data_IF_520586385650
#
_entry.id   IF_520586385650
#
_cell.length_a   1.000
_cell.length_b   1.000
_cell.length_c   1.000
_cell.angle_alpha   90.00
_cell.angle_beta   90.00
_cell.angle_gamma   90.00
#
_symmetry.space_group_name_H-M   'P 1'
#
loop_
_entity.id
_entity.type
_entity.pdbx_description
1 polymer ?
#
# COMPACT_ATOMS: atom_id res chain seq x y z
N UNK A 1 -15.60 8.53 1.84
CA UNK A 1 -14.61 8.99 0.88
C UNK A 1 -14.04 8.17 -0.12
N UNK A 2 -13.65 8.30 -1.15
CA UNK A 2 -13.07 7.33 -1.50
C UNK A 2 -11.14 7.20 -0.64
N UNK A 3 -10.51 8.53 -0.50
CA UNK A 3 -9.43 8.42 0.36
C UNK A 3 -9.29 7.46 1.55
N UNK A 4 -10.41 7.25 1.96
CA UNK A 4 -10.62 6.29 3.67
C UNK A 4 -10.30 5.06 3.33
N UNK A 5 -10.44 4.91 2.06
CA UNK A 5 -10.44 3.08 1.49
C UNK A 5 -9.39 2.99 1.36
N UNK A 6 -8.34 3.78 1.24
CA UNK A 6 -7.23 3.59 0.64
C UNK A 6 -6.36 4.30 1.68
N UNK A 7 -4.94 3.53 1.80
CA UNK A 7 -3.39 3.99 2.30
C UNK A 7 -1.85 4.06 1.45
N UNK A 8 -1.19 5.10 2.28
CA UNK A 8 -0.45 4.98 1.46
C UNK A 8 0.56 4.00 1.91
N UNK A 9 1.83 3.98 1.20
CA UNK A 9 2.92 3.02 1.52
C UNK A 9 3.22 2.94 2.99
N UNK A 10 3.39 4.50 2.93
CA UNK A 10 4.29 4.97 4.70
C UNK A 10 2.87 4.41 6.10
N UNK A 11 1.60 4.44 5.68
CA UNK A 11 0.73 4.53 6.33
C UNK A 11 0.44 2.90 6.31
N UNK A 12 0.84 1.74 5.45
CA UNK A 12 0.75 0.75 5.42
C UNK A 12 1.74 -0.11 6.26
N UNK A 13 2.93 0.22 6.05
CA UNK A 13 4.37 -0.19 7.32
C UNK A 13 4.00 0.24 8.64
N UNK A 14 3.11 0.95 8.91
CA UNK A 14 3.12 1.36 10.70
C UNK A 14 2.03 0.34 10.58
N UNK A 15 1.04 -0.09 10.09
CA UNK A 15 -0.26 -0.83 10.06
C UNK A 15 0.74 -2.55 10.19
N UNK A 16 1.46 -2.50 9.69
CA UNK A 16 1.51 -3.98 9.32
C UNK A 16 2.91 -4.17 9.93
N UNK A 17 3.47 -3.22 10.43
CA UNK A 17 4.89 -3.55 11.49
C UNK A 17 5.99 -4.02 10.74
N UNK A 18 5.73 -3.34 9.19
CA UNK A 18 7.50 -3.56 8.44
C UNK A 18 8.05 -2.19 7.87
N UNK A 19 8.46 -2.73 7.06
CA UNK A 19 9.43 -1.57 6.38
C UNK A 19 8.33 -1.13 5.13
N UNK A 20 8.57 0.36 4.78
CA UNK A 20 8.14 0.98 3.44
C UNK A 20 8.97 0.01 2.58
N UNK A 21 10.05 -0.20 2.23
CA UNK A 21 10.66 -0.52 1.32
C UNK A 21 9.40 -2.21 1.34
N UNK A 22 9.69 -3.09 2.11
CA UNK A 22 8.62 -4.44 2.09
C UNK A 22 7.30 -4.44 1.77
N UNK A 23 6.66 -3.32 1.77
CA UNK A 23 5.76 -2.74 1.51
C UNK A 23 5.49 -2.60 0.05
N UNK A 24 6.29 -1.74 -0.65
CA UNK A 24 6.43 -1.29 -2.20
C UNK A 24 6.85 -3.13 -2.83
N UNK A 25 7.58 -3.69 -2.09
CA UNK A 25 8.16 -5.09 -2.33
C UNK A 25 6.79 -5.83 -2.83
N UNK A 26 5.95 -6.16 -1.68
CA UNK A 26 4.86 -6.57 -1.28
C UNK A 26 3.57 -6.11 -2.97
N UNK A 27 4.00 -5.30 -2.88
CA UNK A 27 2.94 -4.52 -3.70
C UNK A 27 3.10 -5.08 -5.52
N UNK A 28 4.76 -4.68 -5.71
CA UNK A 28 5.09 -4.99 -6.95
C UNK A 28 5.07 -6.45 -6.99
N UNK A 29 5.20 -7.26 -6.19
CA UNK A 29 4.94 -8.95 -6.58
C UNK A 29 3.13 -9.47 -6.46
N UNK A 30 2.96 -8.56 -6.51
CA UNK A 30 1.13 -8.86 -6.65
C UNK A 30 0.28 -9.06 -5.53
N UNK A 31 1.35 -9.36 -4.59
CA UNK A 31 0.41 -9.74 -3.25
C UNK A 31 -0.22 -9.24 -2.42
N UNK A 32 -0.36 -7.77 -2.93
CA UNK A 32 -1.64 -7.00 -2.10
C UNK A 32 -2.59 -7.20 -2.78
N UNK A 33 -3.87 -7.74 -2.56
CA UNK A 33 -4.57 -7.26 -3.24
C UNK A 33 -5.32 -6.43 -3.64
N UNK A 34 -5.69 -5.83 -4.69
CA UNK A 34 -6.59 -4.57 -4.96
C UNK A 34 -5.81 -3.04 -5.50
N UNK A 35 -4.28 -3.51 -4.61
CA UNK A 35 -3.44 -2.24 -4.74
C UNK A 35 -3.18 -2.21 -5.92
N UNK A 36 -2.89 0.34 -6.36
CA UNK A 36 -3.01 0.51 -7.70
C UNK A 36 -2.02 1.17 -7.24
N UNK A 37 -1.40 1.30 -8.85
CA UNK A 37 -0.24 2.25 -8.89
C UNK A 37 -0.56 3.46 -9.47
N UNK A 38 -0.16 4.39 -8.87
CA UNK A 38 0.18 5.58 -9.25
C UNK A 38 1.07 6.52 -9.65
N UNK A 39 2.13 6.48 -10.93
CA UNK A 39 3.06 7.24 -11.30
C UNK A 39 3.90 6.59 -10.04
N UNK A 40 4.48 7.00 -9.18
CA UNK A 40 5.16 6.71 -7.69
C UNK A 40 4.65 5.85 -6.68
N UNK A 41 3.65 6.69 -6.50
CA UNK A 41 3.07 5.78 -5.30
C UNK A 41 1.87 4.72 -6.05
N UNK A 42 1.90 4.07 -4.24
CA UNK A 42 1.19 2.88 -4.27
C UNK A 42 -0.32 3.34 -3.52
N UNK A 43 -1.38 2.91 -3.72
CA UNK A 43 -2.88 3.31 -2.81
C UNK A 43 -3.19 1.50 -3.04
N UNK A 44 -3.12 1.17 -1.50
CA UNK A 44 -3.51 0.31 -0.87
C UNK A 44 -4.76 0.31 0.03
N UNK A 45 -5.42 -0.96 -0.48
CA UNK A 45 -6.84 -0.69 -0.24
C UNK A 45 -6.83 -0.72 1.93
N UNK A 46 -7.85 -0.35 2.70
CA UNK A 46 -7.79 -0.66 4.25
C UNK A 46 -8.67 -2.21 4.51
N UNK A 47 -9.08 -2.94 3.08
CA UNK A 47 -9.88 -4.04 3.96
C UNK A 47 -8.56 -5.00 4.07
#
# INVERSE_FOLDING_TARGET
MLKNDYMTIAEASERWGISQRQVQHLCTLGSVEGALKFGRAWMIPKN
#
